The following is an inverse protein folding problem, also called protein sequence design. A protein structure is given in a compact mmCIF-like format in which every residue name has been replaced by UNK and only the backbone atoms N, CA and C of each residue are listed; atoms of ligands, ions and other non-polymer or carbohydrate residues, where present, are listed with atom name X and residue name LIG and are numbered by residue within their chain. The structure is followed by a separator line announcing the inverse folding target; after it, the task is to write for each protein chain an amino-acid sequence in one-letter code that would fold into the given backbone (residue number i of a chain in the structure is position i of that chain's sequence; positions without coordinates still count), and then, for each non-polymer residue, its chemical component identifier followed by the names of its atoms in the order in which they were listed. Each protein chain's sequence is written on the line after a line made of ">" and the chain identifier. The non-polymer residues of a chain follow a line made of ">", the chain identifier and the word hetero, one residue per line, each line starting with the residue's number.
data_IF_864851241846
#
_entry.id   IF_864851241846
#
_cell.length_a   1.000
_cell.length_b   1.000
_cell.length_c   1.000
_cell.angle_alpha   90.00
_cell.angle_beta   90.00
_cell.angle_gamma   90.00
#
_symmetry.space_group_name_H-M   'P 1'
#
loop_
_entity.id
_entity.type
_entity.pdbx_description
1 polymer ?
#
# COMPACT_ATOMS: atom_id res chain seq x y z
N UNK A 1 -64.74 13.08 -37.06
CA UNK A 1 -64.88 14.36 -36.97
C UNK A 1 -65.01 14.97 -35.44
N UNK A 2 -63.74 15.34 -35.25
CA UNK A 2 -63.57 16.45 -34.41
C UNK A 2 -64.16 16.24 -32.72
N UNK A 3 -63.70 16.58 -31.17
CA UNK A 3 -62.53 17.64 -31.36
C UNK A 3 -61.80 17.30 -30.05
N UNK A 4 -60.40 18.09 -29.98
CA UNK A 4 -59.52 18.23 -28.73
C UNK A 4 -60.10 18.58 -27.60
N UNK A 5 -59.29 18.02 -26.21
CA UNK A 5 -59.40 18.97 -25.01
C UNK A 5 -57.84 17.78 -24.18
N UNK A 6 -56.69 18.36 -24.83
CA UNK A 6 -55.97 19.40 -23.84
C UNK A 6 -56.24 19.51 -21.82
N UNK A 7 -55.25 18.24 -21.77
CA UNK A 7 -55.00 19.00 -20.10
C UNK A 7 -53.18 18.39 -20.47
N UNK A 8 -52.26 19.74 -20.15
CA UNK A 8 -51.30 19.75 -20.14
C UNK A 8 -50.98 19.65 -18.67
N UNK A 9 -50.62 18.78 -18.05
CA UNK A 9 -49.62 17.95 -17.04
C UNK A 9 -48.32 17.94 -17.24
N UNK A 10 -47.74 19.28 -17.19
CA UNK A 10 -46.34 19.62 -17.28
C UNK A 10 -45.84 19.15 -15.50
N UNK A 11 -45.52 17.68 -15.80
CA UNK A 11 -45.41 17.17 -14.22
C UNK A 11 -43.62 17.09 -14.06
N UNK A 12 -43.15 18.52 -13.11
CA UNK A 12 -42.24 18.46 -12.92
C UNK A 12 -41.06 17.19 -12.56
N UNK A 13 -40.34 16.93 -13.10
CA UNK A 13 -39.40 15.86 -12.77
C UNK A 13 -38.07 16.30 -12.60
N UNK A 14 -37.76 17.12 -11.64
CA UNK A 14 -36.61 17.25 -11.26
C UNK A 14 -35.73 16.30 -10.97
N UNK A 15 -34.86 16.08 -12.12
CA UNK A 15 -33.74 14.47 -11.57
C UNK A 15 -32.14 15.39 -10.99
N UNK A 16 -32.93 15.07 -9.40
CA UNK A 16 -32.23 15.33 -8.59
C UNK A 16 -30.94 14.56 -8.56
N UNK A 17 -29.88 14.70 -9.31
CA UNK A 17 -28.44 14.42 -9.76
C UNK A 17 -28.05 14.42 -8.37
N UNK A 18 -28.38 13.28 -7.53
CA UNK A 18 -27.31 12.57 -6.28
C UNK A 18 -25.94 12.40 -6.54
N UNK A 19 -25.31 12.79 -7.39
CA UNK A 19 -24.49 12.79 -7.40
C UNK A 19 -23.06 12.20 -5.55
N UNK A 20 -23.55 10.80 -5.46
CA UNK A 20 -22.40 10.60 -4.56
C UNK A 20 -21.26 10.17 -4.92
N UNK A 21 -20.72 11.46 -4.74
CA UNK A 21 -18.88 11.22 -4.77
C UNK A 21 -18.36 10.57 -3.58
N UNK A 22 -18.53 9.43 -3.50
CA UNK A 22 -17.79 8.45 -2.85
C UNK A 22 -16.21 8.59 -3.02
N UNK A 23 -15.70 10.17 -3.08
CA UNK A 23 -14.06 10.09 -2.90
C UNK A 23 -13.71 9.36 -2.02
N UNK A 24 -13.24 8.14 -2.51
CA UNK A 24 -12.71 7.30 -1.54
C UNK A 24 -11.75 7.95 -0.64
N UNK A 25 -12.02 8.31 0.59
CA UNK A 25 -11.20 8.72 1.58
C UNK A 25 -10.05 8.64 1.13
N UNK A 26 -8.63 9.00 1.48
CA UNK A 26 -7.34 9.03 0.93
C UNK A 26 -6.84 7.96 2.00
N UNK A 27 -7.49 7.73 2.71
CA UNK A 27 -7.19 6.61 3.61
C UNK A 27 -8.34 5.61 4.15
N UNK A 28 -9.41 5.15 3.36
CA UNK A 28 -9.88 3.92 3.14
C UNK A 28 -9.21 2.53 3.20
N UNK A 29 -8.26 2.81 3.56
CA UNK A 29 -7.46 1.18 3.65
C UNK A 29 -8.31 0.14 5.37
N UNK A 30 -9.64 -0.09 4.93
CA UNK A 30 -10.35 -0.60 5.73
C UNK A 30 -10.35 -1.96 5.55
N UNK A 31 -9.65 -2.64 6.76
CA UNK A 31 -8.98 -4.09 7.01
C UNK A 31 -7.97 -4.13 6.38
N UNK A 32 -7.24 -5.47 6.97
CA UNK A 32 -5.64 -6.07 6.54
C UNK A 32 -5.82 -5.73 5.08
N UNK A 33 -4.52 -5.08 4.17
CA UNK A 33 -4.48 -4.91 3.16
C UNK A 33 -3.95 -6.15 2.58
N UNK A 34 -4.00 -6.63 1.94
CA UNK A 34 -3.52 -7.95 0.98
C UNK A 34 -2.13 -7.37 0.48
N UNK A 35 -1.17 -7.75 1.47
CA UNK A 35 0.16 -8.07 1.43
C UNK A 35 0.83 -8.35 -0.14
N UNK A 36 0.41 -9.06 -0.61
CA UNK A 36 0.26 -9.44 -2.12
C UNK A 36 0.25 -8.43 -2.96
N UNK A 37 -1.04 -7.79 -3.04
CA UNK A 37 -1.43 -7.11 -3.98
C UNK A 37 -1.48 -5.46 -3.30
N UNK A 38 -1.15 -5.01 -2.56
CA UNK A 38 -0.92 -3.93 -1.96
C UNK A 38 0.31 -3.64 -2.36
N UNK A 39 0.80 -2.04 -2.87
CA UNK A 39 1.80 -1.36 -2.66
C UNK A 39 2.00 -0.20 -1.82
N UNK A 40 3.28 0.23 -1.86
CA UNK A 40 3.85 1.35 -0.79
C UNK A 40 2.87 2.65 -0.98
N UNK A 41 2.52 2.72 -2.45
CA UNK A 41 1.27 4.49 -2.55
C UNK A 41 0.33 4.51 -1.71
N UNK A 42 -0.38 3.33 -1.60
CA UNK A 42 -1.61 3.26 -0.96
C UNK A 42 -1.49 3.70 0.70
N UNK A 43 0.06 3.39 1.14
CA UNK A 43 -0.07 3.63 2.70
C UNK A 43 0.47 5.36 2.62
N UNK A 44 1.31 5.64 1.55
CA UNK A 44 2.02 6.69 1.62
C UNK A 44 0.92 8.41 1.09
N UNK A 45 -0.72 7.25 0.50
CA UNK A 45 -1.26 8.31 0.21
C UNK A 45 -2.27 9.29 1.70
N UNK A 46 -1.95 8.50 2.39
CA UNK A 46 -2.12 9.41 4.03
C UNK A 46 -1.05 9.67 4.71
N UNK A 47 -0.04 8.49 4.66
CA UNK A 47 1.34 8.98 5.60
C UNK A 47 2.14 9.17 4.28
N UNK A 48 1.92 10.65 4.09
CA UNK A 48 2.41 11.60 3.08
C UNK A 48 3.10 12.94 4.26
N UNK A 49 2.46 13.18 5.15
CA UNK A 49 2.81 14.30 6.12
C UNK A 49 1.76 15.51 6.71
N UNK A 50 1.09 15.16 5.80
CA UNK A 50 -0.77 16.23 6.02
C UNK A 50 -1.33 15.62 6.41
N UNK A 51 -2.13 14.11 5.75
CA UNK A 51 -3.36 13.53 6.07
C UNK A 51 -2.96 12.72 7.37
N UNK A 52 -1.75 12.53 7.53
CA UNK A 52 -0.93 11.46 8.49
C UNK A 52 0.26 11.42 9.02
N UNK A 53 1.11 11.26 9.99
CA UNK A 53 2.24 11.36 10.60
C UNK A 53 3.38 10.74 9.53
N UNK A 54 4.18 11.49 8.80
CA UNK A 54 5.33 10.88 7.96
C UNK A 54 5.76 10.14 8.38
N UNK A 55 5.90 8.41 7.45
CA UNK A 55 6.76 7.38 7.72
C UNK A 55 8.29 7.58 7.57
N UNK A 56 9.62 7.49 7.78
CA UNK A 56 10.67 7.24 7.46
C UNK A 56 10.82 6.41 6.35
N UNK A 57 11.23 6.76 5.03
CA UNK A 57 11.35 5.53 4.22
C UNK A 57 12.21 6.62 2.84
N UNK A 58 13.07 5.41 2.09
CA UNK A 58 13.71 5.03 1.12
C UNK A 58 13.11 4.92 -0.12
N UNK A 59 12.67 4.99 -0.98
CA UNK A 59 11.79 4.25 -2.22
C UNK A 59 12.82 4.56 -3.04
N UNK A 60 12.51 3.70 -3.89
CA UNK A 60 13.32 3.40 -5.38
C UNK A 60 12.60 3.19 -6.67
N UNK A 61 13.50 3.66 -7.80
CA UNK A 61 12.96 3.48 -8.89
C UNK A 61 13.98 2.45 -10.02
N UNK A 62 14.36 1.33 -9.62
CA UNK A 62 15.49 0.86 -10.14
C UNK A 62 16.69 1.11 -9.16
N UNK A 63 17.53 1.50 -9.54
CA UNK A 63 19.13 1.77 -8.80
C UNK A 63 19.14 3.34 -8.29
N UNK A 64 17.90 3.96 -8.54
CA UNK A 64 17.32 5.40 -8.48
C UNK A 64 16.77 5.50 -6.74
N UNK A 65 17.61 6.45 -6.31
CA UNK A 65 16.25 7.21 -4.95
C UNK A 65 15.50 8.02 -5.52
N UNK A 66 14.23 7.35 -5.39
CA UNK A 66 13.26 8.58 -5.84
C UNK A 66 12.98 9.29 -4.91
N UNK A 67 12.63 8.91 -3.88
CA UNK A 67 12.37 9.89 -2.01
C UNK A 67 13.05 8.68 -0.97
N UNK A 68 13.47 10.35 0.12
CA UNK A 68 14.43 9.87 1.00
C UNK A 68 13.69 10.86 2.48
N UNK A 69 13.66 10.19 3.47
CA UNK A 69 13.16 10.64 4.12
C UNK A 69 13.09 10.06 5.74
N UNK A 70 14.30 11.35 5.67
CA UNK A 70 15.07 10.85 7.29
C UNK A 70 16.03 9.76 7.76
N UNK A 71 16.22 9.96 8.92
CA UNK A 71 17.27 8.78 9.44
C UNK A 71 16.11 7.35 9.73
N UNK A 72 16.94 6.31 9.61
CA UNK A 72 16.54 5.22 9.48
C UNK A 72 15.10 4.67 8.79
N UNK A 73 15.37 5.16 7.29
CA UNK A 73 14.71 5.62 6.37
C UNK A 73 14.53 3.87 5.86
N UNK A 74 13.64 2.93 5.78
CA UNK A 74 13.88 1.84 5.25
C UNK A 74 13.51 1.84 3.77
N UNK A 75 13.90 0.99 3.19
CA UNK A 75 13.61 0.45 1.15
C UNK A 75 12.29 0.07 1.35
N UNK A 76 11.48 1.15 0.49
CA UNK A 76 10.19 0.61 -0.31
C UNK A 76 10.63 0.63 -2.06
N UNK A 77 9.82 0.23 -2.61
CA UNK A 77 9.62 -0.01 -4.43
C UNK A 77 10.79 -0.68 -4.71
N UNK A 78 11.62 -1.33 -4.09
CA UNK A 78 12.85 -2.33 -4.13
C UNK A 78 12.51 -3.72 -4.93
N UNK A 79 13.24 -4.24 -5.87
CA UNK A 79 12.75 -5.28 -6.68
C UNK A 79 13.67 -6.34 -6.07
N UNK A 80 13.05 -7.31 -5.52
CA UNK A 80 14.44 -8.20 -4.31
C UNK A 80 14.87 -9.00 -5.44
N UNK A 81 14.24 -9.53 -6.10
CA UNK A 81 14.78 -10.59 -6.90
C UNK A 81 16.20 -10.00 -7.97
N UNK A 82 15.96 -9.02 -7.91
CA UNK A 82 17.50 -7.52 -8.88
C UNK A 82 18.63 -7.64 -7.49
N UNK A 83 17.84 -7.55 -6.28
CA UNK A 83 18.77 -7.14 -5.25
C UNK A 83 19.87 -8.17 -4.77
N UNK A 84 19.21 -9.53 -5.24
CA UNK A 84 19.46 -11.37 -5.07
C UNK A 84 20.56 -11.49 -5.80
N UNK A 85 19.91 -11.17 -7.41
CA UNK A 85 20.85 -10.84 -8.57
C UNK A 85 22.26 -10.77 -8.05
N UNK A 86 22.29 -9.62 -7.48
CA UNK A 86 23.80 -8.66 -7.63
C UNK A 86 24.15 -8.47 -6.40
N UNK A 87 23.65 -9.18 -5.64
CA UNK A 87 24.15 -9.54 -3.47
C UNK A 87 23.82 -10.91 -3.17
N UNK A 88 23.97 -11.98 -3.84
CA UNK A 88 23.36 -13.44 -3.33
C UNK A 88 24.18 -13.83 -2.14
N UNK A 89 25.00 -13.56 -2.08
CA UNK A 89 25.75 -13.85 -0.35
C UNK A 89 25.23 -13.20 0.53
N UNK A 90 24.50 -12.08 0.49
CA UNK A 90 24.17 -10.81 1.46
C UNK A 90 22.52 -10.99 1.47
N UNK A 91 21.74 -12.03 0.78
CA UNK A 91 20.65 -11.94 1.32
C UNK A 91 19.84 -13.47 0.83
N UNK A 92 18.65 -13.80 1.73
CA UNK A 92 18.33 -15.24 1.22
C UNK A 92 17.53 -15.25 -0.10
N UNK A 93 17.37 -15.97 -0.76
CA UNK A 93 16.89 -16.21 -2.23
C UNK A 93 14.91 -15.77 -1.88
N UNK A 94 14.80 -15.56 -3.04
CA UNK A 94 13.07 -14.87 -2.55
C UNK A 94 12.24 -16.07 -2.33
N UNK A 95 12.43 -17.45 -2.78
CA UNK A 95 12.32 -18.54 -2.47
C UNK A 95 12.03 -19.34 -0.93
N UNK A 96 13.14 -19.06 -0.52
CA UNK A 96 13.51 -19.39 1.23
C UNK A 96 13.47 -18.61 2.30
N UNK A 97 12.08 -17.27 1.87
CA UNK A 97 11.65 -15.97 2.80
C UNK A 97 10.70 -16.68 3.83
N UNK A 98 10.86 -16.54 4.35
CA UNK A 98 9.32 -17.16 5.48
C UNK A 98 8.36 -16.31 4.96
N UNK A 99 7.13 -17.25 4.76
CA UNK A 99 5.79 -17.63 4.80
C UNK A 99 4.93 -16.08 5.05
N UNK A 100 5.42 -15.43 5.86
CA UNK A 100 4.80 -14.27 6.43
C UNK A 100 5.12 -12.77 5.54
N UNK A 101 6.38 -13.41 4.94
CA UNK A 101 7.12 -11.73 4.14
C UNK A 101 6.41 -12.25 2.68
N UNK A 102 6.04 -10.92 2.64
CA UNK A 102 5.42 -11.42 1.25
C UNK A 102 5.72 -10.24 0.25
N UNK A 103 6.17 -10.40 -1.27
CA UNK A 103 6.82 -9.52 -2.12
C UNK A 103 5.61 -8.75 -2.86
N UNK A 104 5.27 -8.14 -2.65
CA UNK A 104 3.97 -7.41 -3.61
C UNK A 104 4.94 -6.90 -5.10
N UNK A 105 4.40 -7.86 -5.72
CA UNK A 105 4.65 -7.77 -7.04
C UNK A 105 6.38 -8.13 -7.35
N UNK A 106 6.75 -8.60 -6.99
CA UNK A 106 8.28 -9.38 -6.60
C UNK A 106 8.84 -7.81 -5.55
N UNK A 107 8.72 -7.10 -5.01
CA UNK A 107 8.95 -6.09 -4.43
C UNK A 107 9.09 -5.67 -2.76
N UNK A 108 9.95 -5.23 -2.20
CA UNK A 108 9.70 -4.68 -0.96
C UNK A 108 8.82 -3.60 -0.57
N UNK A 109 7.49 -3.93 -0.13
CA UNK A 109 6.77 -2.28 0.18
C UNK A 109 6.64 -2.70 1.63
N UNK A 110 5.36 -1.70 2.25
CA UNK A 110 5.69 -1.67 3.84
C UNK A 110 4.49 -2.92 3.87
N UNK A 111 3.79 -3.53 3.43
CA UNK A 111 3.01 -4.84 3.51
C UNK A 111 3.95 -5.75 3.61
N UNK A 112 5.30 -5.91 2.84
CA UNK A 112 6.28 -6.76 3.38
C UNK A 112 6.90 -6.94 4.77
N UNK A 113 6.66 -5.88 5.74
CA UNK A 113 7.11 -5.95 7.02
C UNK A 113 6.40 -5.80 8.04
N UNK A 114 4.80 -4.77 7.55
CA UNK A 114 3.78 -4.72 8.35
C UNK A 114 2.72 -5.42 8.13
N UNK A 115 1.80 -5.93 8.41
CA UNK A 115 0.48 -6.24 8.71
C UNK A 115 -0.63 -5.40 9.87
N UNK A 116 -1.22 -4.66 9.30
CA UNK A 116 -2.40 -3.98 10.37
C UNK A 116 -3.14 -5.18 10.95
N UNK A 117 -3.36 -6.15 10.80
CA UNK A 117 -4.25 -7.40 11.95
C UNK A 117 -2.97 -8.17 12.73
N UNK A 118 -1.89 -7.86 12.85
CA UNK A 118 -0.76 -8.29 13.46
C UNK A 118 -1.13 -7.47 15.10
N UNK A 119 -0.90 -8.49 16.26
CA UNK A 119 -0.31 -8.14 17.05
C UNK A 119 1.15 -7.65 17.97
N UNK A 120 1.67 -7.78 16.83
CA UNK A 120 3.24 -7.65 16.80
C UNK A 120 3.79 -6.27 17.33
N UNK A 121 4.61 -5.75 18.19
CA UNK A 121 4.80 -4.39 18.07
C UNK A 121 4.87 -3.35 16.83
N UNK A 122 4.65 -2.42 16.72
CA UNK A 122 4.37 -1.36 15.12
C UNK A 122 3.73 -2.45 14.32
N UNK A 123 2.85 -3.50 14.51
CA UNK A 123 1.73 -3.91 13.27
C UNK A 123 2.74 -5.12 12.68
N UNK A 124 3.95 -5.40 13.15
CA UNK A 124 5.50 -6.22 12.35
C UNK A 124 4.43 -7.33 11.56
N UNK A 125 4.97 -8.19 10.78
CA UNK A 125 4.30 -9.63 10.24
C UNK A 125 4.97 -10.78 10.99
N UNK A 126 6.11 -10.51 11.96
CA UNK A 126 6.40 -10.92 13.20
C UNK A 126 7.41 -10.53 14.34
N UNK A 127 7.37 -10.60 15.06
CA UNK A 127 8.56 -10.23 16.29
C UNK A 127 10.14 -10.12 15.51
N UNK A 128 10.32 -9.06 15.62
CA UNK A 128 11.29 -8.53 15.30
C UNK A 128 12.82 -8.77 16.65
N UNK A 129 12.42 -9.68 17.55
CA UNK A 129 13.30 -10.13 18.84
C UNK A 129 14.78 -10.82 18.14
N UNK A 130 15.94 -10.14 18.56
CA UNK A 130 17.44 -10.39 17.91
C UNK A 130 17.38 -10.06 16.58
N UNK A 131 16.33 -9.03 16.19
CA UNK A 131 16.68 -9.02 14.31
C UNK A 131 16.24 -10.32 13.02
N UNK A 132 15.36 -10.85 13.77
CA UNK A 132 14.69 -12.19 13.15
C UNK A 132 13.96 -11.47 11.77
N UNK A 133 13.24 -10.30 12.08
CA UNK A 133 12.73 -9.68 10.60
C UNK A 133 13.72 -9.44 9.60
N UNK A 134 14.80 -8.75 10.18
CA UNK A 134 16.18 -8.52 9.29
C UNK A 134 16.59 -9.67 8.91
N UNK A 135 16.38 -10.45 9.10
CA UNK A 135 17.53 -11.44 9.02
C UNK A 135 16.88 -12.72 8.13
N UNK A 136 15.50 -12.58 8.09
CA UNK A 136 14.81 -13.67 7.07
C UNK A 136 15.04 -13.07 6.17
N UNK A 137 15.50 -11.80 5.73
CA UNK A 137 16.23 -11.40 4.58
C UNK A 137 17.84 -11.78 4.51
N UNK A 138 18.10 -11.45 5.18
CA UNK A 138 19.50 -11.24 4.93
C UNK A 138 20.31 -11.53 5.64
N UNK A 139 21.94 -12.14 5.00
CA UNK A 139 22.78 -12.88 5.62
C UNK A 139 23.60 -12.37 5.70
N UNK A 140 24.04 -12.46 7.63
CA UNK A 140 25.50 -11.65 8.02
C UNK A 140 26.72 -12.42 7.51
#
# INVERSE_FOLDING_TARGET
>A
MSHRIAHALCILSTMVLTATSAAAAPCAARGTPDATATNSKVCLSCHDGVLARNVPHTSFRGARVTSYRGHGAHPINVDYALVFVHKSSRFHSPASLDSRIKLAKGKITCTTCHNLGSTEKKALVMSNLKSRLCLSCHNL
#
